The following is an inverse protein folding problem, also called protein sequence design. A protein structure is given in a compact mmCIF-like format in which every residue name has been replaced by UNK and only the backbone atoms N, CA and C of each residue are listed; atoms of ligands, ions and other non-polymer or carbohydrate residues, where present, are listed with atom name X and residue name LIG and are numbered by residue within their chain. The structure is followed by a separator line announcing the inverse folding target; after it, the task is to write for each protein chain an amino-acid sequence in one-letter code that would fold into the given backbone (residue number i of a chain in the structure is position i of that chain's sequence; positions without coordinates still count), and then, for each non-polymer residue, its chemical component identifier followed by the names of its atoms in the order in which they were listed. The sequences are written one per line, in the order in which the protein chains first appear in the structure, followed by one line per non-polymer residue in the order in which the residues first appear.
data_IF_917981194769
#
_entry.id   IF_917981194769
#
_cell.length_a   1.000
_cell.length_b   1.000
_cell.length_c   1.000
_cell.angle_alpha   90.00
_cell.angle_beta   90.00
_cell.angle_gamma   90.00
#
_symmetry.space_group_name_H-M   'P 1'
#
loop_
_entity.id
_entity.type
_entity.pdbx_description
1 polymer ?
#
# COMPACT_ATOMS: atom_id res chain seq x y z
N UNK A 1 5.54 -7.64 3.15
CA UNK A 1 5.78 -7.03 4.89
C UNK A 1 4.69 -7.48 6.05
N UNK A 2 5.14 -7.70 6.67
CA UNK A 2 3.92 -8.46 8.20
C UNK A 2 3.11 -7.20 8.90
N UNK A 3 1.68 -7.43 9.01
CA UNK A 3 0.98 -6.83 8.83
C UNK A 3 0.74 -7.18 10.78
N UNK A 4 1.11 -5.60 11.35
CA UNK A 4 0.25 -6.41 13.11
C UNK A 4 0.14 -5.28 13.87
N UNK A 5 -1.39 -5.96 14.15
CA UNK A 5 -2.58 -4.78 14.67
C UNK A 5 -1.93 -4.43 16.15
N UNK A 6 -1.36 -3.52 17.15
CA UNK A 6 -1.40 -3.03 18.26
C UNK A 6 -2.79 -2.42 18.49
N UNK A 7 -3.02 -2.72 19.97
CA UNK A 7 -4.77 -2.63 20.03
C UNK A 7 -4.01 -1.45 21.39
N UNK A 8 -4.24 -0.19 20.71
CA UNK A 8 -3.95 0.35 21.84
C UNK A 8 -4.82 0.81 22.90
N UNK A 9 -5.80 0.25 22.77
CA UNK A 9 -6.93 0.79 24.09
C UNK A 9 -6.76 -0.09 24.89
N UNK A 10 -5.72 -0.39 25.58
CA UNK A 10 -5.26 -1.58 26.73
C UNK A 10 -6.49 -1.33 28.01
N UNK A 11 -6.94 -0.39 28.06
CA UNK A 11 -8.18 0.19 28.70
C UNK A 11 -9.52 -0.68 28.92
N UNK A 12 -10.26 -1.14 27.42
CA UNK A 12 -11.08 -1.53 27.30
C UNK A 12 -11.28 -3.35 27.66
N UNK A 13 -9.37 -3.54 27.51
CA UNK A 13 -9.21 -4.95 28.20
C UNK A 13 -9.03 -5.26 30.11
N UNK A 14 -8.96 -3.83 30.48
CA UNK A 14 -8.29 -4.05 31.98
C UNK A 14 -9.44 -4.44 32.79
N UNK A 15 -10.80 -4.95 32.16
CA UNK A 15 -11.99 -4.91 33.07
C UNK A 15 -11.58 -5.89 33.60
N UNK A 16 -10.86 -6.64 33.41
CA UNK A 16 -10.88 -8.61 34.07
C UNK A 16 -9.73 -8.36 35.19
N UNK A 17 -8.70 -7.50 35.28
CA UNK A 17 -7.66 -8.16 36.18
C UNK A 17 -7.15 -6.33 36.65
N UNK A 18 -7.40 -5.92 37.74
CA UNK A 18 -7.18 -4.93 38.31
C UNK A 18 -5.56 -5.17 39.18
N UNK A 19 -4.43 -5.39 38.42
CA UNK A 19 -3.21 -5.47 39.39
C UNK A 19 -1.85 -5.24 38.55
N UNK A 20 -1.72 -5.50 37.14
CA UNK A 20 -0.40 -5.92 36.74
C UNK A 20 -0.21 -4.65 35.74
N UNK A 21 0.99 -4.39 35.36
CA UNK A 21 0.97 -3.76 34.22
C UNK A 21 0.85 -3.50 33.18
N UNK A 22 0.11 -3.00 32.40
CA UNK A 22 -0.98 -3.60 31.03
C UNK A 22 -0.30 -3.50 30.36
N UNK A 23 0.24 -5.06 29.38
CA UNK A 23 1.05 -5.46 27.95
C UNK A 23 0.28 -4.99 27.11
N UNK A 24 1.12 -4.65 26.38
CA UNK A 24 0.21 -3.83 24.91
C UNK A 24 -0.17 -5.47 24.30
N UNK A 25 -1.29 -5.73 24.14
CA UNK A 25 -2.32 -7.01 22.93
C UNK A 25 -1.81 -6.46 21.62
N UNK A 26 -0.61 -7.11 20.99
CA UNK A 26 -0.44 -7.54 19.38
C UNK A 26 -0.86 -8.56 18.66
N UNK A 27 -2.03 -8.14 17.71
CA UNK A 27 -2.22 -9.52 16.75
C UNK A 27 -1.02 -9.38 16.15
N UNK A 28 -0.48 -10.80 16.07
CA UNK A 28 0.39 -11.61 15.04
C UNK A 28 0.38 -12.55 14.53
N UNK A 29 0.74 -12.34 13.31
CA UNK A 29 0.85 -14.12 13.03
C UNK A 29 1.95 -14.65 12.74
N UNK A 30 2.34 -16.26 13.08
CA UNK A 30 2.64 -16.84 13.94
C UNK A 30 4.32 -16.58 13.66
N UNK A 31 4.69 -16.46 12.70
CA UNK A 31 6.47 -15.62 12.45
C UNK A 31 6.82 -14.53 13.04
N UNK A 32 5.83 -13.61 13.16
CA UNK A 32 5.98 -12.62 14.09
C UNK A 32 5.74 -12.59 15.19
N UNK A 33 5.03 -13.94 15.87
CA UNK A 33 5.04 -14.42 17.51
C UNK A 33 6.77 -15.19 17.63
N UNK A 34 6.59 -16.12 16.72
CA UNK A 34 8.26 -16.76 16.72
C UNK A 34 9.22 -15.55 17.31
N UNK A 35 9.31 -14.73 16.11
CA UNK A 35 10.41 -13.69 16.15
C UNK A 35 10.10 -13.02 17.03
N UNK A 36 8.83 -12.47 18.28
CA UNK A 36 9.25 -12.12 19.35
C UNK A 36 8.93 -12.37 20.73
N UNK A 37 8.60 -14.35 21.00
CA UNK A 37 9.31 -15.03 21.28
C UNK A 37 10.66 -15.48 21.36
N UNK A 38 11.61 -15.18 20.36
CA UNK A 38 13.17 -15.66 20.67
C UNK A 38 13.60 -14.00 20.62
N UNK A 39 12.59 -13.02 20.53
CA UNK A 39 13.26 -11.81 20.85
C UNK A 39 13.69 -11.39 22.39
N UNK A 40 12.67 -11.78 22.77
CA UNK A 40 12.05 -11.95 24.71
C UNK A 40 13.32 -12.77 25.54
N UNK A 41 13.49 -13.89 24.61
CA UNK A 41 14.51 -14.84 25.23
C UNK A 41 15.87 -14.77 25.03
N UNK A 42 16.34 -13.62 23.93
CA UNK A 42 17.96 -13.33 23.85
C UNK A 42 18.01 -11.69 24.79
N UNK A 43 17.41 -10.74 24.74
CA UNK A 43 17.19 -9.44 25.35
C UNK A 43 16.74 -9.23 26.50
N UNK A 44 15.88 -10.57 27.33
CA UNK A 44 15.39 -10.38 28.98
C UNK A 44 14.44 -8.98 29.49
N UNK A 45 14.09 -8.18 28.56
CA UNK A 45 13.49 -7.08 28.58
C UNK A 45 12.14 -7.93 29.26
N UNK A 46 11.47 -7.66 30.30
CA UNK A 46 10.41 -8.28 30.97
C UNK A 46 9.25 -7.96 29.88
N UNK A 47 8.24 -8.75 29.74
CA UNK A 47 7.25 -8.93 28.97
C UNK A 47 5.93 -7.13 28.60
N UNK A 48 6.70 -6.38 27.72
CA UNK A 48 6.00 -5.40 27.43
C UNK A 48 4.66 -5.39 26.44
N UNK A 49 4.59 -6.57 25.93
CA UNK A 49 3.62 -7.00 24.86
C UNK A 49 3.06 -8.39 25.06
N UNK A 50 1.30 -8.61 24.98
CA UNK A 50 0.51 -9.91 25.07
C UNK A 50 0.41 -10.00 23.67
N UNK A 51 0.83 -11.39 23.06
CA UNK A 51 0.97 -11.67 21.87
C UNK A 51 -0.42 -12.77 21.73
N UNK A 52 -1.31 -12.18 20.54
CA UNK A 52 -2.28 -13.09 20.14
C UNK A 52 -2.27 -13.59 18.55
N UNK A 53 -1.69 -14.97 18.97
CA UNK A 53 -0.91 -15.35 17.70
C UNK A 53 -2.41 -15.49 16.84
N UNK A 54 -2.32 -15.13 15.91
CA UNK A 54 -3.39 -15.66 14.64
C UNK A 54 -3.11 -16.63 13.89
N UNK A 55 -3.32 -18.17 14.27
CA UNK A 55 -3.01 -19.11 12.94
C UNK A 55 -3.77 -18.73 11.94
N UNK A 56 -3.77 -19.26 10.60
CA UNK A 56 -4.55 -18.96 9.69
C UNK A 56 -6.42 -19.39 9.69
N UNK A 57 -6.59 -18.02 10.41
CA UNK A 57 -7.93 -17.90 10.75
C UNK A 57 -9.07 -17.75 9.20
N UNK A 58 -8.08 -17.19 8.39
CA UNK A 58 -9.03 -17.28 6.96
C UNK A 58 -8.92 -17.88 6.45
N UNK A 59 -9.59 -18.68 5.56
CA UNK A 59 -9.19 -19.42 4.35
C UNK A 59 -8.49 -19.00 3.30
N UNK A 60 -7.78 -20.23 2.89
CA UNK A 60 -6.57 -19.95 1.62
C UNK A 60 -6.18 -21.01 1.67
N UNK A 61 -6.41 -20.95 -0.12
CA UNK A 61 -6.43 -20.13 -0.71
C UNK A 61 -7.97 -19.45 -0.85
N UNK A 62 -8.23 -18.18 -0.79
CA UNK A 62 -9.23 -17.53 -0.72
C UNK A 62 -10.31 -17.94 -2.19
N UNK A 63 -11.64 -18.12 -1.98
CA UNK A 63 -12.55 -18.63 -2.90
C UNK A 63 -12.66 -17.49 -4.06
N UNK A 64 -12.16 -18.44 -5.27
CA UNK A 64 -12.20 -16.97 -6.52
C UNK A 64 -13.32 -16.54 -7.13
N UNK A 65 -14.73 -17.34 -6.36
CA UNK A 65 -16.08 -16.68 -6.82
C UNK A 65 -17.00 -15.64 -5.91
N UNK A 66 -15.92 -15.36 -4.95
CA UNK A 66 -16.29 -14.53 -3.75
C UNK A 66 -16.38 -13.11 -4.24
N UNK A 67 -17.06 -12.02 -4.40
CA UNK A 67 -17.66 -10.50 -4.68
C UNK A 67 -17.94 -10.04 -3.76
N UNK A 68 -17.44 -8.89 -2.96
CA UNK A 68 -15.68 -8.78 -3.49
C UNK A 68 -14.66 -9.74 -2.59
N UNK A 69 -13.57 -10.24 -3.09
CA UNK A 69 -12.75 -10.55 -3.10
C UNK A 69 -12.23 -10.78 -1.26
N UNK A 70 -12.88 -10.64 -0.27
CA UNK A 70 -12.90 -11.13 1.11
C UNK A 70 -12.67 -12.65 1.46
N UNK A 71 -11.94 -12.78 2.24
CA UNK A 71 -11.28 -14.22 2.70
C UNK A 71 -12.27 -14.65 4.02
N UNK A 72 -13.23 -15.32 3.78
CA UNK A 72 -14.14 -15.79 5.12
C UNK A 72 -13.09 -16.45 6.24
N UNK A 73 -13.45 -16.25 7.31
CA UNK A 73 -13.40 -16.62 8.50
C UNK A 73 -13.42 -18.61 7.87
N UNK A 74 -12.19 -19.29 8.95
CA UNK A 74 -12.32 -20.59 9.28
C UNK A 74 -13.14 -21.31 10.49
N UNK A 75 -14.27 -21.20 10.19
CA UNK A 75 -15.24 -21.23 11.88
C UNK A 75 -15.25 -22.85 12.63
N UNK A 76 -14.27 -23.59 11.82
CA UNK A 76 -14.27 -25.08 12.39
C UNK A 76 -12.87 -25.07 13.50
N UNK A 77 -12.52 -23.31 14.12
CA UNK A 77 -11.31 -23.66 14.87
C UNK A 77 -11.88 -23.09 15.86
N UNK A 78 -11.28 -23.38 17.14
CA UNK A 78 -11.46 -22.67 18.87
C UNK A 78 -10.57 -21.34 18.18
N UNK A 79 -9.64 -21.27 17.65
CA UNK A 79 -9.30 -20.02 17.45
C UNK A 79 -10.03 -18.68 16.80
N UNK A 80 -10.63 -19.20 15.50
CA UNK A 80 -11.47 -18.39 14.84
C UNK A 80 -12.52 -18.29 15.72
N UNK A 81 -13.38 -18.81 16.55
CA UNK A 81 -14.19 -17.82 17.52
C UNK A 81 -13.90 -17.20 18.68
N UNK A 82 -12.67 -17.14 18.65
CA UNK A 82 -11.91 -16.21 20.02
C UNK A 82 -11.62 -15.35 18.86
N UNK A 83 -10.74 -15.29 18.25
CA UNK A 83 -11.01 -13.73 17.21
C UNK A 83 -12.01 -13.25 17.01
N UNK A 84 -13.28 -13.97 16.36
CA UNK A 84 -14.47 -13.09 16.57
C UNK A 84 -14.99 -12.41 17.30
N UNK A 85 -14.99 -13.48 18.55
CA UNK A 85 -15.20 -12.75 19.34
C UNK A 85 -14.73 -11.44 20.63
N UNK A 86 -13.21 -11.42 19.67
CA UNK A 86 -12.09 -10.56 20.23
C UNK A 86 -12.51 -9.31 19.41
N UNK A 87 -12.73 -9.73 17.74
CA UNK A 87 -13.70 -8.63 16.61
C UNK A 87 -14.68 -7.71 17.43
N UNK A 88 -15.75 -8.51 17.92
CA UNK A 88 -17.07 -8.20 17.82
C UNK A 88 -17.01 -7.21 19.36
N UNK A 89 -16.15 -7.17 19.77
CA UNK A 89 -16.03 -6.76 21.50
C UNK A 89 -15.21 -5.54 21.11
N UNK A 90 -14.30 -5.40 19.91
CA UNK A 90 -13.56 -4.24 19.52
C UNK A 90 -14.16 -3.15 18.31
N UNK A 91 -15.20 -4.17 18.04
CA UNK A 91 -16.18 -3.41 16.99
C UNK A 91 -15.23 -2.87 15.44
N UNK A 92 -14.42 -4.21 15.28
CA UNK A 92 -13.60 -4.03 14.33
C UNK A 92 -13.67 -5.45 13.52
N UNK A 93 -14.07 -5.24 12.29
CA UNK A 93 -13.77 -5.85 11.13
C UNK A 93 -12.61 -6.13 10.24
N UNK A 94 -11.89 -7.31 10.61
CA UNK A 94 -10.75 -7.30 9.43
C UNK A 94 -10.79 -8.69 8.58
N UNK A 95 -10.94 -7.67 6.88
CA UNK A 95 -11.22 -8.82 6.31
C UNK A 95 -9.68 -8.75 4.95
N UNK A 96 -8.52 -9.93 5.09
CA UNK A 96 -7.97 -9.81 4.25
C UNK A 96 -7.92 -10.27 2.50
N UNK A 97 -7.56 -9.95 1.96
CA UNK A 97 -7.74 -9.62 0.58
C UNK A 97 -5.94 -10.37 -0.32
N UNK A 98 -6.18 -11.22 -0.95
CA UNK A 98 -5.07 -12.26 -1.81
C UNK A 98 -4.43 -10.73 -2.78
N UNK A 99 -3.61 -10.61 -2.74
CA UNK A 99 -2.25 -9.56 -3.49
C UNK A 99 -1.32 -10.50 -4.22
N UNK A 100 -0.94 -9.66 -5.55
CA UNK A 100 -0.36 -11.01 -6.36
C UNK A 100 1.15 -10.22 -6.34
N UNK A 101 2.24 -10.30 -5.57
CA UNK A 101 2.91 -9.96 -4.79
C UNK A 101 4.09 -11.57 -4.36
N UNK A 102 4.09 -11.83 -3.60
CA UNK A 102 4.25 -13.23 -3.09
C UNK A 102 3.25 -13.97 -2.91
N UNK A 103 3.68 -15.69 -2.83
CA UNK A 103 2.53 -16.28 -2.03
C UNK A 103 2.29 -16.38 -0.85
N UNK A 104 2.49 -15.26 -0.15
CA UNK A 104 2.04 -15.55 0.92
C UNK A 104 1.50 -13.76 1.59
N UNK A 105 1.43 -12.93 0.39
CA UNK A 105 1.41 -11.84 0.55
C UNK A 105 -0.40 -11.72 0.50
N UNK A 106 -0.52 -10.72 1.32
CA UNK A 106 -1.71 -10.13 1.27
C UNK A 106 -2.13 -8.48 1.77
N UNK A 107 -3.17 -7.96 1.55
CA UNK A 107 -3.85 -6.35 1.63
C UNK A 107 -4.88 -6.95 2.63
N UNK A 108 -4.80 -6.07 3.45
CA UNK A 108 -6.30 -5.51 4.58
C UNK A 108 -7.03 -4.51 4.33
N UNK A 109 -8.10 -4.59 4.66
CA UNK A 109 -9.63 -3.70 4.27
C UNK A 109 -10.10 -4.44 5.92
N UNK A 110 -10.22 -3.12 6.61
CA UNK A 110 -10.29 -2.82 8.03
C UNK A 110 -11.75 -2.15 8.05
N UNK A 111 -12.75 -2.22 8.90
CA UNK A 111 -13.47 -1.36 9.13
C UNK A 111 -13.73 -1.30 10.50
N UNK A 112 -14.14 0.03 11.09
CA UNK A 112 -14.42 0.02 12.93
C UNK A 112 -15.95 1.20 12.78
N UNK A 113 -16.67 0.01 13.70
CA UNK A 113 -18.00 1.47 14.24
C UNK A 113 -17.49 2.01 14.88
N UNK A 114 -17.62 2.82 14.92
CA UNK A 114 -17.79 4.44 15.96
C UNK A 114 -19.19 4.00 16.97
N UNK A 115 -18.79 3.56 17.88
CA UNK A 115 -19.95 3.77 19.19
C UNK A 115 -19.49 4.73 19.84
N UNK A 116 -20.10 6.10 19.43
CA UNK A 116 -19.81 7.15 21.00
C UNK A 116 -21.02 6.52 21.79
N UNK A 117 -20.16 5.64 22.82
CA UNK A 117 -21.07 5.32 24.25
C UNK A 117 -20.66 7.17 24.74
N UNK A 118 -21.13 8.20 24.61
CA UNK A 118 -22.01 9.05 24.96
C UNK A 118 -23.34 8.41 26.26
N UNK A 119 -23.05 8.63 27.31
CA UNK A 119 -24.02 8.31 28.82
C UNK A 119 -25.80 8.89 27.87
N UNK A 120 -26.40 7.91 28.45
CA UNK A 120 -28.27 7.85 28.74
C UNK A 120 -28.73 9.33 28.03
N UNK A 121 -29.38 9.26 27.49
CA UNK A 121 -30.51 10.06 27.35
C UNK A 121 -29.95 11.15 26.24
N UNK A 122 -30.83 10.62 24.72
CA UNK A 122 -31.83 11.43 24.01
C UNK A 122 -32.20 10.55 22.77
N UNK A 123 -33.02 10.26 22.16
CA UNK A 123 -33.95 9.70 21.58
C UNK A 123 -33.23 10.61 20.41
N UNK A 124 -32.31 10.53 19.16
CA UNK A 124 -32.21 11.15 17.97
C UNK A 124 -31.09 10.15 17.48
N UNK A 125 -31.07 9.79 15.93
CA UNK A 125 -31.20 8.85 15.48
C UNK A 125 -29.44 8.80 15.51
N UNK A 126 -29.27 8.38 15.94
CA UNK A 126 -27.40 7.59 16.05
C UNK A 126 -26.81 7.24 14.89
N UNK A 127 -26.14 8.73 13.57
CA UNK A 127 -25.59 8.24 12.55
C UNK A 127 -24.60 7.81 12.98
N UNK A 128 -24.44 6.28 13.26
CA UNK A 128 -23.07 5.66 13.69
C UNK A 128 -21.76 6.19 12.57
N UNK A 129 -20.64 6.88 12.90
CA UNK A 129 -19.39 6.95 11.80
C UNK A 129 -19.18 6.01 11.92
N UNK A 130 -18.86 4.87 10.98
CA UNK A 130 -18.42 3.78 10.65
C UNK A 130 -16.89 4.16 9.79
N UNK A 131 -15.77 3.70 10.21
CA UNK A 131 -14.66 4.49 9.33
C UNK A 131 -13.70 3.40 8.83
N UNK A 132 -13.04 3.07 7.60
CA UNK A 132 -13.02 2.17 6.35
C UNK A 132 -11.62 2.66 6.43
N UNK A 133 -10.26 1.37 6.66
CA UNK A 133 -8.78 1.46 6.30
C UNK A 133 -8.67 0.17 5.07
N UNK A 134 -8.13 0.68 3.73
CA UNK A 134 -7.50 -0.23 3.39
C UNK A 134 -5.93 -0.30 3.26
N UNK A 135 -4.97 -1.09 3.95
CA UNK A 135 -3.60 -1.26 3.46
C UNK A 135 -3.28 -2.17 2.40
N UNK A 136 -3.00 -1.85 1.77
CA UNK A 136 -2.71 -2.32 0.18
C UNK A 136 -1.14 -3.87 0.53
N UNK A 137 -0.70 -3.54 1.71
CA UNK A 137 0.90 -4.18 1.66
C UNK A 137 1.81 -4.22 0.55
N UNK A 138 2.58 -5.16 0.03
CA UNK A 138 3.28 -5.08 -1.75
C UNK A 138 2.28 -6.17 -2.41
N UNK A 139 2.34 -4.87 -3.44
CA UNK A 139 1.82 -5.35 -4.53
C UNK A 139 1.53 -4.62 -5.70
N UNK A 140 1.37 -5.08 -7.12
CA UNK A 140 1.51 -4.43 -7.99
C UNK A 140 -0.29 -4.10 -8.72
N UNK A 141 -0.73 -3.32 -9.08
CA UNK A 141 -1.97 -3.00 -9.36
C UNK A 141 -2.74 -4.25 -9.38
N UNK A 142 -3.76 -4.09 -8.44
CA UNK A 142 -4.29 -5.52 -7.98
C UNK A 142 -6.01 -5.27 -8.08
N UNK A 143 -6.73 -5.86 -8.99
CA UNK A 143 -8.01 -5.40 -9.15
C UNK A 143 -9.24 -5.45 -7.85
N UNK A 144 -8.85 -6.77 -7.55
CA UNK A 144 -9.74 -7.72 -6.05
C UNK A 144 -9.32 -6.59 -5.16
N UNK A 145 -7.81 -5.89 -5.16
CA UNK A 145 -7.84 -4.61 -3.34
C UNK A 145 -8.49 -3.43 -4.44
N UNK A 146 -9.18 -3.23 -5.50
CA UNK A 146 -9.95 -2.06 -5.89
C UNK A 146 -11.09 -2.23 -5.47
N UNK A 147 -11.83 -3.44 -5.83
CA UNK A 147 -12.84 -3.77 -5.76
C UNK A 147 -13.56 -3.97 -4.25
N UNK A 148 -12.77 -5.05 -3.31
CA UNK A 148 -12.44 -4.97 -2.12
C UNK A 148 -12.78 -3.73 -1.52
N UNK A 149 -11.81 -2.97 -1.89
CA UNK A 149 -11.66 -1.72 -0.99
C UNK A 149 -12.27 -0.04 -0.98
N UNK A 150 -13.52 -0.67 -2.49
CA UNK A 150 -14.32 0.38 -2.65
C UNK A 150 -14.98 0.90 -1.75
N UNK A 151 -14.60 2.47 -1.67
CA UNK A 151 -15.35 3.79 -1.19
C UNK A 151 -14.92 3.81 0.24
N UNK A 152 -13.80 3.09 0.22
CA UNK A 152 -12.98 3.29 2.05
C UNK A 152 -12.60 4.93 2.09
N UNK A 153 -12.55 4.89 3.55
CA UNK A 153 -12.13 5.96 3.77
C UNK A 153 -10.52 6.77 3.82
N UNK A 154 -9.89 5.75 4.07
CA UNK A 154 -8.43 5.82 3.67
C UNK A 154 -7.92 4.70 3.40
N UNK A 155 -7.14 4.88 2.29
CA UNK A 155 -6.38 3.61 1.26
C UNK A 155 -4.95 4.44 1.76
N UNK A 156 -4.27 3.59 2.42
CA UNK A 156 -2.58 3.54 2.59
C UNK A 156 -2.42 2.24 1.27
N UNK A 157 -1.69 2.76 0.77
CA UNK A 157 -1.06 2.25 -0.63
C UNK A 157 0.84 2.00 -0.69
N UNK A 158 1.38 1.31 -1.01
CA UNK A 158 2.52 1.17 -1.43
C UNK A 158 2.83 1.92 -2.50
N UNK A 159 3.89 2.46 -2.79
CA UNK A 159 5.18 3.34 -3.84
C UNK A 159 6.06 3.14 -4.09
N UNK A 160 6.34 2.38 -4.26
CA UNK A 160 7.64 1.54 -4.59
C UNK A 160 9.00 1.93 -4.93
N UNK A 161 8.07 2.01 -6.40
CA UNK A 161 9.46 3.17 -7.29
C UNK A 161 8.38 4.12 -7.71
N UNK A 162 9.33 5.04 -8.80
CA UNK A 162 8.73 6.13 -9.45
C UNK A 162 7.87 5.25 -10.85
N UNK A 163 7.30 6.22 -11.78
CA UNK A 163 7.10 5.75 -12.94
C UNK A 163 7.52 5.63 -14.02
N UNK A 164 9.04 5.81 -14.04
CA UNK A 164 10.09 5.90 -14.93
C UNK A 164 10.75 4.65 -14.82
N UNK A 165 10.40 3.87 -13.71
CA UNK A 165 10.53 2.63 -13.33
C UNK A 165 9.28 1.24 -12.85
N UNK A 166 8.35 2.15 -14.23
CA UNK A 166 7.22 0.92 -14.26
C UNK A 166 8.09 -0.50 -14.65
N UNK A 167 9.04 -0.86 -15.38
CA UNK A 167 9.13 -1.97 -15.71
C UNK A 167 10.28 -2.82 -15.10
N UNK A 168 10.80 -2.16 -13.77
CA UNK A 168 11.00 -2.58 -12.49
C UNK A 168 10.45 -2.51 -11.57
N UNK A 169 9.13 -2.22 -11.35
CA UNK A 169 8.28 -2.41 -10.97
C UNK A 169 7.38 -3.12 -11.06
N UNK A 170 7.16 -3.64 -12.50
CA UNK A 170 6.33 -5.35 -12.65
C UNK A 170 7.19 -6.18 -12.50
N UNK A 171 8.37 -5.83 -12.68
CA UNK A 171 9.16 -7.58 -12.35
C UNK A 171 9.18 -7.81 -11.03
N UNK A 172 9.47 -7.07 -10.40
CA UNK A 172 9.31 -6.68 -8.90
C UNK A 172 8.32 -7.10 -8.19
N UNK A 173 6.70 -6.52 -8.64
CA UNK A 173 5.73 -6.85 -8.39
C UNK A 173 5.48 -5.90 -7.57
N UNK A 174 5.61 -4.84 -7.70
CA UNK A 174 5.66 -3.95 -6.70
C UNK A 174 4.59 -2.46 -7.50
N UNK A 175 4.08 -1.61 -6.68
CA UNK A 175 3.73 -0.35 -7.12
C UNK A 175 4.48 0.44 -7.72
N UNK A 176 4.47 1.37 -8.76
CA UNK A 176 4.66 2.48 -9.17
C UNK A 176 4.37 3.96 -8.20
N UNK A 177 4.66 5.01 -8.24
CA UNK A 177 3.72 6.27 -7.48
C UNK A 177 2.04 6.56 -8.33
N UNK A 178 2.48 6.10 -9.69
CA UNK A 178 1.21 6.75 -10.34
C UNK A 178 0.07 5.92 -10.58
N UNK A 179 0.84 4.31 -10.06
CA UNK A 179 -0.20 3.28 -10.16
C UNK A 179 -1.05 3.19 -8.76
N UNK A 180 0.07 3.44 -7.67
CA UNK A 180 -0.61 3.57 -6.43
C UNK A 180 -1.83 4.77 -6.33
N UNK A 181 -1.60 5.74 -6.80
CA UNK A 181 -3.01 6.88 -6.99
C UNK A 181 -3.72 6.59 -7.79
N UNK A 182 -3.86 5.85 -9.18
CA UNK A 182 -4.88 5.53 -9.86
C UNK A 182 -5.56 4.34 -9.30
N UNK A 183 -4.99 3.23 -8.51
CA UNK A 183 -5.85 2.15 -7.36
C UNK A 183 -6.95 2.91 -6.45
N UNK A 184 -5.92 4.05 -5.92
CA UNK A 184 -6.81 4.90 -5.03
C UNK A 184 -8.15 5.28 -6.02
N UNK A 185 -7.96 6.01 -6.75
CA UNK A 185 -9.00 6.54 -7.72
C UNK A 185 -10.04 5.58 -8.14
N UNK A 186 -9.53 4.44 -8.69
CA UNK A 186 -9.87 3.15 -9.05
C UNK A 186 -10.97 2.88 -7.87
N UNK A 187 -10.96 2.81 -6.98
CA UNK A 187 -11.56 2.39 -5.59
C UNK A 187 -12.48 3.29 -4.72
N UNK A 188 -11.96 4.90 -5.64
CA UNK A 188 -12.88 5.81 -5.02
C UNK A 188 -12.57 5.63 -3.71
N UNK A 189 -11.79 6.22 -3.22
CA UNK A 189 -11.25 6.40 -1.76
C UNK A 189 -11.04 7.98 -1.41
N UNK A 190 -11.60 7.32 -0.07
CA UNK A 190 -11.85 9.49 0.63
C UNK A 190 -10.67 9.98 0.29
N UNK A 191 -9.52 9.38 0.48
CA UNK A 191 -8.03 9.93 0.88
C UNK A 191 -7.30 8.50 0.40
N UNK A 192 -5.79 9.09 -0.56
CA UNK A 192 -5.02 8.09 -0.16
C UNK A 192 -3.73 8.25 0.40
N UNK A 193 -3.03 7.62 1.03
CA UNK A 193 -1.77 7.94 1.58
C UNK A 193 -0.77 6.74 1.17
N UNK A 194 0.04 7.44 0.69
CA UNK A 194 1.01 6.46 -0.29
C UNK A 194 2.24 6.56 1.26
N UNK A 195 3.18 4.95 1.13
CA UNK A 195 3.61 4.86 1.27
C UNK A 195 4.98 3.92 1.36
N UNK A 196 5.72 3.56 1.70
CA UNK A 196 6.67 2.09 1.45
C UNK A 196 7.77 2.51 0.21
N UNK A 197 7.90 3.82 0.41
CA UNK A 197 9.37 4.24 -0.86
C UNK A 197 10.40 3.44 -0.69
N UNK A 198 10.63 2.92 -2.19
CA UNK A 198 12.45 2.42 -1.92
C UNK A 198 13.28 3.28 -1.63
N UNK A 199 14.23 2.97 -0.60
CA UNK A 199 14.93 4.09 0.08
C UNK A 199 16.42 4.04 -1.29
N UNK A 200 16.55 2.72 -2.57
CA UNK A 200 16.97 2.84 -3.65
C UNK A 200 16.84 3.79 -4.64
N UNK A 201 15.59 4.20 -5.17
CA UNK A 201 15.00 4.62 -5.95
C UNK A 201 13.85 6.19 -5.62
N UNK A 202 14.30 6.51 -4.72
CA UNK A 202 13.85 7.81 -3.85
C UNK A 202 12.97 7.48 -2.20
N UNK A 203 13.85 8.01 -1.28
CA UNK A 203 13.38 8.45 -0.18
C UNK A 203 12.00 9.36 -0.06
N UNK A 204 11.70 9.87 -1.24
CA UNK A 204 10.80 10.77 -0.83
C UNK A 204 10.06 10.49 -2.75
N UNK A 205 8.40 10.31 -2.61
CA UNK A 205 7.92 10.16 -3.59
C UNK A 205 8.33 11.87 -4.69
N UNK A 206 8.49 11.76 -5.66
CA UNK A 206 8.33 12.95 -6.79
C UNK A 206 6.79 13.18 -7.19
N UNK A 207 6.19 14.05 -5.87
CA UNK A 207 4.88 14.39 -5.92
C UNK A 207 4.94 15.87 -6.06
N UNK A 208 4.81 16.34 -7.37
CA UNK A 208 5.13 17.52 -7.42
C UNK A 208 3.70 18.83 -7.47
N UNK A 209 2.29 17.52 -7.84
CA UNK A 209 1.18 18.16 -8.13
C UNK A 209 0.10 17.96 -7.49
N UNK A 210 -0.40 18.98 -6.78
CA UNK A 210 -1.49 18.89 -5.62
C UNK A 210 -2.57 18.61 -5.92
N UNK A 211 -2.68 17.16 -4.93
CA UNK A 211 -3.65 16.34 -5.31
C UNK A 211 -4.75 16.57 -3.95
N UNK A 212 -5.86 16.73 -3.99
CA UNK A 212 -6.74 16.81 -2.75
C UNK A 212 -7.11 15.93 -1.54
N UNK A 213 -6.77 15.07 -2.11
CA UNK A 213 -6.90 13.84 -1.64
C UNK A 213 -5.97 12.46 -1.57
N UNK A 214 -4.38 13.16 -2.26
CA UNK A 214 -3.13 12.40 -2.08
C UNK A 214 -2.01 12.73 -1.32
N UNK A 215 -1.62 12.20 -0.34
CA UNK A 215 -0.27 13.00 0.17
C UNK A 215 0.46 11.63 0.29
N UNK A 216 1.46 11.88 1.76
CA UNK A 216 2.86 11.21 1.38
C UNK A 216 3.03 10.76 2.75
N UNK A 217 3.37 9.33 3.37
CA UNK A 217 3.70 9.11 4.57
C UNK A 217 5.49 9.73 5.17
N UNK A 218 5.81 9.50 6.36
CA UNK A 218 6.48 10.07 6.44
C UNK A 218 7.07 8.76 7.45
N UNK A 219 8.08 8.92 8.00
CA UNK A 219 8.89 7.96 9.22
C UNK A 219 8.42 8.62 10.38
N UNK A 220 7.50 8.06 11.54
CA UNK A 220 6.82 8.54 12.44
C UNK A 220 5.95 9.71 12.44
N UNK A 221 5.58 9.98 11.27
CA UNK A 221 4.28 10.42 11.26
C UNK A 221 3.18 10.25 11.67
N UNK A 222 2.76 10.82 12.71
CA UNK A 222 1.35 10.82 13.02
C UNK A 222 0.42 11.64 12.97
N UNK A 223 -0.73 11.27 11.88
CA UNK A 223 -2.11 12.14 11.56
C UNK A 223 -3.49 11.63 12.09
N UNK A 224 -4.35 12.29 12.77
CA UNK A 224 -5.43 12.39 12.74
C UNK A 224 -6.15 12.19 11.35
N UNK A 225 -7.64 10.87 11.56
CA UNK A 225 -8.43 11.02 10.35
C UNK A 225 -8.81 12.16 9.95
N UNK A 226 -9.20 13.39 10.71
CA UNK A 226 -9.77 14.67 10.82
C UNK A 226 -8.58 15.51 10.22
N UNK A 227 -7.14 15.02 9.72
CA UNK A 227 -6.38 15.54 9.63
C UNK A 227 -5.86 15.68 8.05
N UNK A 228 -6.27 14.69 7.84
CA UNK A 228 -5.91 14.07 6.26
C UNK A 228 -5.77 14.99 5.53
N UNK A 229 -6.92 15.45 5.28
CA UNK A 229 -7.48 16.50 3.93
C UNK A 229 -6.44 18.01 3.92
N UNK A 230 -6.08 18.16 5.00
CA UNK A 230 -4.26 19.23 5.44
C UNK A 230 -3.05 18.20 4.49
N UNK A 231 -3.25 17.52 4.35
CA UNK A 231 -1.80 16.95 4.15
C UNK A 231 -1.14 17.04 3.01
N UNK A 232 -2.05 17.33 1.88
CA UNK A 232 -1.72 17.55 0.42
C UNK A 232 -1.07 18.87 0.36
N UNK A 233 -1.50 19.83 0.92
CA UNK A 233 -1.01 21.36 1.17
C UNK A 233 0.16 21.25 1.72
N UNK A 234 0.95 20.16 2.30
CA UNK A 234 2.59 20.09 2.45
C UNK A 234 2.93 19.38 1.35
N UNK A 235 2.79 18.68 0.99
CA UNK A 235 3.55 18.28 -0.62
C UNK A 235 3.97 19.29 -1.32
N UNK A 236 3.36 20.12 -1.82
CA UNK A 236 4.15 20.99 -2.32
C UNK A 236 5.77 21.65 -2.28
N UNK A 237 6.10 21.95 -0.45
CA UNK A 237 6.83 22.32 0.00
C UNK A 237 7.82 21.38 0.09
N UNK A 238 7.60 19.63 0.27
CA UNK A 238 8.62 18.63 0.66
C UNK A 238 9.66 18.53 -0.59
N UNK A 239 9.70 19.13 -1.74
CA UNK A 239 10.69 19.53 -2.99
C UNK A 239 11.46 20.24 -2.40
N UNK A 240 11.18 21.10 -1.52
CA UNK A 240 12.21 22.29 -0.87
C UNK A 240 13.03 22.13 0.35
N UNK A 241 12.09 21.32 1.11
CA UNK A 241 12.64 20.95 2.74
C UNK A 241 13.28 19.78 2.55
N UNK A 242 13.43 19.10 1.20
CA UNK A 242 14.46 18.00 0.80
C UNK A 242 15.30 18.02 -0.77
N UNK A 243 15.29 19.39 -1.06
CA UNK A 243 16.06 19.31 -2.32
C UNK A 243 17.38 18.63 -2.75
N UNK A 244 18.11 18.46 -1.84
CA UNK A 244 18.93 17.34 -2.46
C UNK A 244 18.76 16.30 -2.78
N UNK A 245 17.86 16.00 -2.00
CA UNK A 245 17.43 13.95 -2.29
C UNK A 245 16.24 13.81 -3.73
N UNK A 246 15.40 15.43 -3.85
CA UNK A 246 14.66 15.77 -4.75
C UNK A 246 15.83 15.50 -6.60
N UNK A 247 16.94 16.90 -5.96
CA UNK A 247 17.49 16.43 -7.26
C UNK A 247 17.73 15.28 -7.69
N UNK A 248 18.37 14.34 -6.70
CA UNK A 248 19.40 13.19 -7.00
C UNK A 248 18.28 12.50 -7.66
N UNK A 249 17.20 12.28 -7.17
CA UNK A 249 16.43 11.33 -7.61
C UNK A 249 16.12 11.39 -9.17
N UNK A 250 15.35 12.96 -9.48
CA UNK A 250 15.12 13.13 -10.67
C UNK A 250 16.23 12.97 -11.69
N UNK A 251 17.57 13.41 -11.11
CA UNK A 251 18.49 12.84 -12.72
C UNK A 251 18.80 11.14 -12.25
N UNK A 252 18.32 11.01 -11.31
CA UNK A 252 18.59 8.99 -11.47
C UNK A 252 17.34 8.68 -12.26
N UNK A 253 16.23 8.96 -12.11
CA UNK A 253 14.82 8.83 -12.92
C UNK A 253 15.11 9.19 -14.60
N UNK A 254 15.82 10.61 -14.74
CA UNK A 254 15.99 11.01 -16.13
C UNK A 254 17.03 9.63 -16.71
N UNK A 255 18.17 9.72 -16.19
CA UNK A 255 19.52 8.83 -16.13
C UNK A 255 18.85 7.35 -16.91
N UNK A 256 18.02 7.00 -16.04
CA UNK A 256 17.15 5.26 -16.41
C UNK A 256 16.51 5.70 -17.80
N UNK A 257 15.43 6.62 -17.81
CA UNK A 257 14.92 7.43 -19.15
C UNK A 257 15.86 6.86 -20.36
N UNK A 258 16.72 7.58 -20.01
CA UNK A 258 17.43 8.22 -21.41
C UNK A 258 18.38 6.62 -21.88
N UNK A 259 18.79 5.93 -20.62
CA UNK A 259 19.27 4.54 -20.66
C UNK A 259 18.10 3.44 -21.84
N UNK A 260 17.05 3.66 -21.17
CA UNK A 260 15.84 2.50 -21.68
C UNK A 260 15.71 3.03 -23.39
N UNK A 261 15.81 4.27 -23.53
CA UNK A 261 15.56 4.96 -24.59
C UNK A 261 16.60 4.59 -26.08
N UNK A 262 17.83 4.58 -25.07
CA UNK A 262 18.76 4.15 -26.31
C UNK A 262 18.50 2.58 -26.61
N UNK A 263 18.36 1.61 -25.48
CA UNK A 263 18.11 0.49 -25.63
C UNK A 263 17.18 -0.08 -27.17
N UNK A 264 16.02 0.95 -26.93
CA UNK A 264 15.05 0.44 -27.68
C UNK A 264 15.50 1.31 -29.07
N UNK A 265 16.38 2.25 -29.33
CA UNK A 265 16.90 2.51 -30.83
C UNK A 265 18.10 2.16 -30.94
N UNK A 266 18.56 0.95 -30.17
CA UNK A 266 20.00 0.79 -30.91
C UNK A 266 19.12 -0.75 -31.11
N UNK A 267 17.93 -1.06 -30.94
CA UNK A 267 17.58 -2.76 -31.42
C UNK A 267 16.66 -3.03 -32.40
N UNK A 268 16.54 -1.10 -32.86
CA UNK A 268 15.76 -0.91 -34.54
C UNK A 268 17.08 -1.18 -35.60
N UNK A 269 17.77 -1.85 -36.55
CA UNK A 269 18.58 -1.84 -37.38
C UNK A 269 17.69 -1.33 -38.11
N UNK A 270 17.91 -0.50 -38.86
CA UNK A 270 17.39 0.38 -40.15
C UNK A 270 17.22 -0.63 -41.09
N UNK A 271 15.81 -0.83 -41.32
CA UNK A 271 15.34 -1.53 -42.47
C UNK A 271 15.17 -0.23 -43.72
N UNK A 272 16.56 0.01 -43.76
CA UNK A 272 16.79 1.24 -44.89
C UNK A 272 16.95 0.12 -46.70
N UNK A 273 15.85 0.03 -47.22
CA UNK A 273 15.47 -0.47 -48.09
C UNK A 273 16.10 0.51 -48.98
N UNK A 274 17.70 0.14 -49.63
CA UNK A 274 18.17 0.34 -50.19
C UNK A 274 17.45 -0.74 -51.94
N UNK A 275 16.80 0.26 -52.43
CA UNK A 275 16.00 -0.23 -53.66
C UNK A 275 16.79 0.25 -54.70
N UNK A 276 17.88 0.14 -55.16
CA UNK A 276 18.34 0.04 -56.57
C UNK A 276 17.61 -0.24 -57.69
N UNK A 277 17.03 1.34 -58.41
CA UNK A 277 16.68 0.64 -59.70
C UNK A 277 17.57 1.34 -60.75
N UNK A 278 18.70 0.65 -60.84
CA UNK A 278 19.03 1.16 -62.18
C UNK A 278 17.95 1.61 -63.38
N UNK A 279 18.15 3.49 -63.92
CA UNK A 279 17.41 3.08 -65.29
C UNK A 279 18.14 3.92 -66.38
N UNK A 280 18.11 3.21 -67.21
CA UNK A 280 19.22 3.80 -68.30
C UNK A 280 18.36 5.46 -69.23
N UNK A 281 19.02 6.26 -69.19
CA UNK A 281 18.96 6.93 -70.60
C UNK A 281 20.03 7.54 -71.22
N UNK A 282 20.29 6.96 -71.98
CA UNK A 282 21.62 7.59 -72.92
C UNK A 282 20.46 8.62 -73.90
N UNK A 283 21.06 9.68 -74.17
CA UNK A 283 20.96 10.18 -75.40
C UNK A 283 21.07 11.74 -75.00
N UNK A 284 21.47 13.17 -75.52
CA UNK A 284 22.66 12.78 -76.58
C UNK A 284 22.97 14.42 -76.87
N UNK A 285 24.20 14.45 -77.12
CA UNK A 285 24.78 16.19 -78.01
C UNK A 285 24.37 17.05 -77.09
N UNK A 286 25.34 18.11 -76.92
CA UNK A 286 25.90 18.96 -77.52
C UNK A 286 26.93 20.34 -77.04
N UNK A 287 27.80 20.58 -77.60
CA UNK A 287 28.67 21.74 -77.75
C UNK A 287 28.50 23.02 -76.28
N UNK A 288 29.93 23.23 -76.41
CA UNK A 288 30.91 24.67 -76.61
C UNK A 288 31.79 24.89 -75.23
N UNK A 289 32.76 25.05 -76.03
CA UNK A 289 34.03 25.58 -75.86
C UNK A 289 35.05 25.09 -75.30
#
# INVERSE_FOLDING_TARGET
GIFSVALARARLLQLDNPGESPLLPILAPPAFARWMTSFCDLFCHGSIVSLFVLPSVYISPCPIHLRPPLCPLRLDSSYAMEWKSLLDRLQLEVHPIKVPHTGTSWAYMLRGRQCRLLSEEVEDKKSQSCWSLVYSGDTPECNDLIEAGRHCDLLIHEATMSDEHKDLADRARHSTLGSAIRTGESMMASFTLLNHFSQRYGRLPMLDTFRPSVATAFDFMKVRFDDLRRLPYYVPYYKYAFGKHWDTQQAKAEAYSWRKYREQHQERPEIAVVSKSDTECKQTKALCN
#
